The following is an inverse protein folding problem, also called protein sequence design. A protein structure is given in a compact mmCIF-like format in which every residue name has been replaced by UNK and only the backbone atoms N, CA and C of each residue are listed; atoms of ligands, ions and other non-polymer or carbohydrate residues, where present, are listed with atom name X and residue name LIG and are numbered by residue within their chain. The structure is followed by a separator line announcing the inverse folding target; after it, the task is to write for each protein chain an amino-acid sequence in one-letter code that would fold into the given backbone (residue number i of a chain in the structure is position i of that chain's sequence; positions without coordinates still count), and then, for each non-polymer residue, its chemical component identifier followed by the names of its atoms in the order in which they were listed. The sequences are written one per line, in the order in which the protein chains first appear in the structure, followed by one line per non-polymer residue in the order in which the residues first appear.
data_IF_392158363195
#
_entry.id   IF_392158363195
#
_cell.length_a   1.000
_cell.length_b   1.000
_cell.length_c   1.000
_cell.angle_alpha   90.00
_cell.angle_beta   90.00
_cell.angle_gamma   90.00
#
_symmetry.space_group_name_H-M   'P 1'
#
loop_
_entity.id
_entity.type
_entity.pdbx_description
1 polymer ?
#
# COMPACT_ATOMS: atom_id res chain seq x y z
N UNK A 1 -19.99 18.13 0.85
CA UNK A 1 -18.24 18.42 1.23
C UNK A 1 -18.25 19.11 2.03
N UNK A 2 -19.21 20.16 2.08
CA UNK A 2 -18.89 20.78 3.69
C UNK A 2 -18.89 20.59 5.16
N UNK A 3 -19.14 18.69 5.22
CA UNK A 3 -19.81 18.34 6.69
C UNK A 3 -18.06 18.02 7.34
N UNK A 4 -17.19 17.53 6.78
CA UNK A 4 -15.49 17.27 6.67
C UNK A 4 -14.79 18.64 7.07
N UNK A 5 -15.50 19.95 6.70
CA UNK A 5 -14.23 21.27 7.06
C UNK A 5 -14.86 21.74 8.44
N UNK A 6 -16.00 21.56 8.93
CA UNK A 6 -16.75 22.14 9.74
C UNK A 6 -16.31 21.41 11.23
N UNK A 7 -15.26 20.35 11.49
CA UNK A 7 -14.19 20.06 12.35
C UNK A 7 -15.16 19.24 13.73
N UNK A 8 -16.59 18.66 12.98
CA UNK A 8 -17.56 18.13 13.97
C UNK A 8 -16.77 16.94 14.48
N UNK A 9 -16.46 15.88 15.39
CA UNK A 9 -16.48 14.80 15.65
C UNK A 9 -17.40 13.91 14.91
N UNK A 10 -17.56 13.71 13.70
CA UNK A 10 -18.58 12.65 12.76
C UNK A 10 -18.07 10.94 13.31
N UNK A 11 -18.89 10.49 13.78
CA UNK A 11 -18.57 9.08 14.07
C UNK A 11 -19.34 8.64 12.45
N UNK A 12 -18.42 8.91 11.58
CA UNK A 12 -18.85 8.32 10.16
C UNK A 12 -18.63 6.71 10.25
N UNK A 13 -19.26 5.99 10.18
CA UNK A 13 -19.36 4.61 9.94
C UNK A 13 -19.62 4.38 8.24
N UNK A 14 -18.92 4.38 7.18
CA UNK A 14 -18.71 4.09 5.76
C UNK A 14 -19.05 2.22 5.78
N UNK A 15 -20.15 1.79 5.75
CA UNK A 15 -20.70 0.51 5.87
C UNK A 15 -20.87 0.31 4.02
N UNK A 16 -19.32 -0.77 4.40
CA UNK A 16 -19.22 -1.19 2.98
C UNK A 16 -19.79 -2.67 3.09
N UNK A 17 -19.77 -3.35 1.57
CA UNK A 17 -20.23 -5.05 1.78
C UNK A 17 -18.96 -5.68 2.52
N UNK A 18 -17.91 -5.19 2.31
CA UNK A 18 -16.29 -5.81 2.72
C UNK A 18 -16.13 -5.12 4.24
N UNK A 19 -16.59 -4.72 5.17
CA UNK A 19 -16.84 -4.46 5.95
C UNK A 19 -17.23 -2.89 6.56
N UNK A 20 -17.10 -2.55 7.64
CA UNK A 20 -17.13 -0.94 8.31
C UNK A 20 -16.32 -0.23 8.56
N UNK A 21 -16.36 0.62 7.59
CA UNK A 21 -15.16 1.62 7.76
C UNK A 21 -15.43 2.97 8.87
N UNK A 22 -14.76 2.59 9.91
CA UNK A 22 -14.76 3.78 10.78
C UNK A 22 -14.02 5.47 10.27
N UNK A 23 -14.70 6.28 9.92
CA UNK A 23 -13.80 7.25 9.47
C UNK A 23 -12.76 7.98 10.50
N UNK A 24 -12.84 8.01 11.82
CA UNK A 24 -12.61 8.27 13.03
C UNK A 24 -11.01 7.50 13.32
N UNK A 25 -10.46 6.35 12.47
CA UNK A 25 -9.38 5.69 12.88
C UNK A 25 -8.17 5.92 11.64
N UNK A 26 -8.59 7.24 10.46
CA UNK A 26 -8.06 7.35 9.41
C UNK A 26 -7.74 8.97 9.82
N UNK A 27 -7.09 8.91 9.10
CA UNK A 27 -6.65 10.70 8.92
C UNK A 27 -7.86 11.39 7.93
N UNK A 28 -7.96 12.36 8.52
CA UNK A 28 -9.16 13.30 7.49
C UNK A 28 -8.49 13.09 6.42
N UNK A 29 -7.65 13.37 6.04
CA UNK A 29 -6.38 13.52 4.45
C UNK A 29 -6.86 12.40 3.68
N UNK A 30 -6.67 11.44 4.74
CA UNK A 30 -7.20 9.64 3.91
C UNK A 30 -8.32 9.33 3.71
N UNK A 31 -8.87 9.71 4.66
CA UNK A 31 -10.87 9.97 3.90
C UNK A 31 -10.84 10.61 2.91
N UNK A 32 -11.01 12.29 2.70
CA UNK A 32 -10.65 13.01 1.79
C UNK A 32 -10.34 12.25 0.95
N UNK A 33 -9.24 11.95 0.43
CA UNK A 33 -9.10 11.44 -0.97
C UNK A 33 -9.44 9.56 -1.07
N UNK A 34 -10.13 9.25 -0.32
CA UNK A 34 -11.03 8.14 -0.30
C UNK A 34 -12.53 8.73 -0.95
N UNK A 35 -12.67 9.74 -0.49
CA UNK A 35 -13.97 10.65 -1.11
C UNK A 35 -13.73 10.93 -2.47
N UNK A 36 -12.64 11.85 -2.55
CA UNK A 36 -12.23 12.35 -3.86
C UNK A 36 -12.17 10.84 -4.99
N UNK A 37 -11.22 9.77 -4.54
CA UNK A 37 -11.11 8.84 -5.45
C UNK A 37 -12.60 8.14 -5.85
N UNK A 38 -13.51 7.76 -4.93
CA UNK A 38 -14.60 7.33 -5.31
C UNK A 38 -15.91 7.93 -6.05
N UNK A 39 -15.75 9.63 -5.60
CA UNK A 39 -16.65 10.25 -6.45
C UNK A 39 -15.98 11.29 -7.31
N UNK A 40 -14.51 11.33 -7.47
CA UNK A 40 -14.10 12.46 -8.17
C UNK A 40 -13.28 11.57 -9.69
N UNK A 41 -12.82 10.39 -8.88
CA UNK A 41 -11.85 9.22 -9.51
C UNK A 41 -10.56 9.70 -9.73
N UNK A 42 -10.07 10.50 -8.33
CA UNK A 42 -8.96 10.67 -8.52
C UNK A 42 -7.81 9.69 -8.03
N UNK A 43 -6.90 9.93 -8.91
CA UNK A 43 -5.77 8.88 -9.30
C UNK A 43 -4.49 9.01 -8.46
N UNK A 44 -4.38 10.34 -8.15
CA UNK A 44 -3.02 10.33 -7.86
C UNK A 44 -3.22 10.73 -6.38
N UNK A 45 -1.94 10.48 -6.08
CA UNK A 45 -2.04 10.28 -4.37
C UNK A 45 -0.91 11.81 -3.90
N UNK A 46 -2.03 12.99 -3.06
CA UNK A 46 -1.27 13.97 -2.62
C UNK A 46 0.03 13.83 -1.83
N UNK A 47 1.06 14.45 -1.68
CA UNK A 47 2.04 14.42 -0.14
C UNK A 47 1.46 14.26 0.75
N UNK A 48 0.09 15.26 0.73
CA UNK A 48 -0.16 15.27 2.05
C UNK A 48 -1.06 14.37 3.34
N UNK A 49 -0.94 12.94 2.39
CA UNK A 49 -1.64 11.90 2.47
C UNK A 49 -0.49 10.70 2.67
N UNK A 50 -0.68 10.02 4.29
CA UNK A 50 0.17 9.02 4.08
C UNK A 50 -0.15 7.99 3.69
N UNK A 51 0.71 7.59 2.48
CA UNK A 51 0.63 6.22 1.73
C UNK A 51 0.53 5.22 2.53
N UNK A 52 0.83 4.61 4.02
CA UNK A 52 0.23 3.47 4.49
C UNK A 52 -1.14 3.42 5.08
N UNK A 53 -1.77 4.77 5.67
CA UNK A 53 -2.49 4.88 5.65
C UNK A 53 -4.24 4.51 4.37
N UNK A 54 -3.43 4.49 3.27
CA UNK A 54 -4.49 4.61 1.57
C UNK A 54 -4.20 2.79 1.59
N UNK A 55 -2.88 2.30 2.25
CA UNK A 55 -2.82 1.00 1.92
C UNK A 55 -3.87 0.02 2.42
N UNK A 56 -4.14 0.49 4.01
CA UNK A 56 -4.78 0.36 5.21
C UNK A 56 -6.03 0.01 4.42
N UNK A 57 -6.44 1.53 4.37
CA UNK A 57 -7.80 1.48 3.57
C UNK A 57 -8.14 0.94 2.35
N UNK A 58 -7.11 0.54 1.76
CA UNK A 58 -7.40 -0.35 0.45
C UNK A 58 -7.75 -1.44 0.83
N UNK A 59 -6.79 -2.32 2.04
CA UNK A 59 -6.51 -3.61 2.25
C UNK A 59 -8.09 -3.75 2.79
N UNK A 60 -8.90 -2.53 3.40
CA UNK A 60 -10.23 -3.24 4.18
C UNK A 60 -11.21 -3.47 3.34
N UNK A 61 -10.91 -2.08 2.11
CA UNK A 61 -12.28 -2.21 1.46
C UNK A 61 -11.77 -2.84 0.66
N UNK A 62 -11.32 -3.95 0.29
CA UNK A 62 -10.52 -4.63 -0.54
C UNK A 62 -11.19 -4.50 -1.97
N UNK A 63 -10.76 -2.76 -2.25
CA UNK A 63 -10.72 -2.33 -4.08
C UNK A 63 -9.46 -2.52 -4.50
N UNK A 64 -9.94 -3.05 -5.28
CA UNK A 64 -8.70 -3.67 -6.63
C UNK A 64 -8.04 -2.19 -7.27
N UNK A 65 -8.99 -1.64 -7.78
CA UNK A 65 -8.55 -0.47 -8.23
C UNK A 65 -7.72 0.51 -7.23
N UNK A 66 -8.11 0.50 -6.11
CA UNK A 66 -7.53 1.55 -5.02
C UNK A 66 -6.08 0.85 -4.67
N UNK A 67 -6.23 -0.43 -4.61
CA UNK A 67 -4.59 -0.90 -4.58
C UNK A 67 -3.77 -0.73 -5.73
N UNK A 68 -4.09 -0.90 -7.03
CA UNK A 68 -3.53 -0.45 -8.43
C UNK A 68 -3.26 0.70 -7.89
N UNK A 69 -3.72 2.07 -7.63
CA UNK A 69 -3.30 3.19 -7.51
C UNK A 69 -2.25 3.34 -6.46
N UNK A 70 -2.50 2.44 -5.36
CA UNK A 70 -0.70 2.11 -4.33
C UNK A 70 -0.06 1.97 -5.30
N UNK A 71 -0.29 0.79 -5.67
CA UNK A 71 0.61 0.34 -6.51
C UNK A 71 1.52 1.17 -7.65
N UNK A 72 1.28 1.79 -8.45
CA UNK A 72 1.35 3.02 -9.33
C UNK A 72 2.33 3.89 -8.87
N UNK A 73 1.30 4.56 -7.98
CA UNK A 73 2.27 5.55 -7.10
C UNK A 73 3.56 5.07 -6.24
N UNK A 74 3.62 3.49 -6.04
CA UNK A 74 4.69 3.04 -4.92
C UNK A 74 5.94 3.26 -6.31
N UNK A 75 5.80 2.70 -7.93
CA UNK A 75 6.32 2.07 -8.54
C UNK A 75 6.70 3.81 -9.50
N UNK A 76 5.73 5.11 -9.45
CA UNK A 76 6.36 6.14 -9.18
C UNK A 76 7.52 6.91 -8.40
N UNK A 77 7.00 6.39 -7.26
CA UNK A 77 7.74 7.23 -6.22
C UNK A 77 9.00 6.29 -5.62
N UNK A 78 9.01 4.89 -5.49
CA UNK A 78 10.47 4.28 -5.14
C UNK A 78 10.73 2.79 -6.48
N UNK A 79 11.09 4.33 -7.40
CA UNK A 79 11.80 3.40 -8.71
C UNK A 79 12.74 1.97 -8.16
N UNK A 80 13.68 2.47 -7.47
CA UNK A 80 14.79 1.57 -7.16
C UNK A 80 14.84 0.28 -6.84
N UNK A 81 13.35 -0.13 -5.93
CA UNK A 81 12.57 -1.45 -6.00
C UNK A 81 12.48 -2.26 -6.90
N UNK A 82 12.25 -1.59 -8.43
CA UNK A 82 12.12 -2.57 -9.47
C UNK A 82 13.14 -2.83 -10.52
N UNK A 83 14.05 -1.97 -10.30
CA UNK A 83 15.24 -2.08 -11.18
C UNK A 83 16.68 -2.03 -10.35
N UNK A 84 17.39 -2.96 -11.33
CA UNK A 84 19.16 -3.16 -10.62
C UNK A 84 18.99 -2.41 -8.91
N UNK A 85 19.23 -3.56 -7.75
CA UNK A 85 19.68 -2.61 -6.59
C UNK A 85 20.71 -2.31 -6.86
N UNK A 86 20.94 -0.54 -6.27
CA UNK A 86 22.26 0.13 -6.21
C UNK A 86 22.85 -0.51 -4.47
N UNK A 87 23.99 -0.11 -4.27
CA UNK A 87 24.82 -0.64 -2.93
C UNK A 87 23.83 -0.08 -1.72
N UNK A 88 22.72 1.12 -2.08
CA UNK A 88 22.48 1.98 -0.61
C UNK A 88 20.74 1.20 -0.71
N UNK A 89 20.68 0.55 -1.79
CA UNK A 89 19.16 0.46 -2.06
C UNK A 89 18.74 -1.49 -1.73
N UNK A 90 19.83 -2.01 -1.54
CA UNK A 90 19.94 -3.59 -1.49
C UNK A 90 19.13 -4.09 0.21
N UNK A 91 19.54 -3.46 1.39
CA UNK A 91 18.92 -3.31 1.92
C UNK A 91 17.81 -2.95 2.66
N UNK A 92 17.14 -1.72 2.00
CA UNK A 92 16.15 -1.28 2.23
C UNK A 92 14.86 -1.92 1.54
N UNK A 93 15.42 -2.69 -0.05
CA UNK A 93 14.20 -3.72 -0.62
C UNK A 93 13.99 -5.00 0.57
N UNK A 94 15.50 -5.25 1.18
CA UNK A 94 15.27 -6.60 2.02
C UNK A 94 13.93 -6.21 3.38
N UNK A 95 14.27 -4.91 3.54
CA UNK A 95 13.46 -4.52 5.07
C UNK A 95 11.96 -4.23 4.54
N UNK A 96 11.79 -4.12 3.04
CA UNK A 96 10.45 -3.74 2.93
C UNK A 96 9.48 -4.75 2.31
N UNK A 97 10.39 -5.96 1.39
CA UNK A 97 10.08 -7.13 1.04
C UNK A 97 8.68 -7.90 1.63
N UNK A 98 9.18 -8.05 2.97
CA UNK A 98 7.83 -9.01 4.13
C UNK A 98 7.20 -7.82 4.58
N UNK A 99 6.86 -7.03 4.60
CA UNK A 99 5.95 -5.81 4.76
C UNK A 99 4.64 -6.04 3.29
N UNK A 100 5.54 -6.23 2.21
CA UNK A 100 4.81 -6.13 1.28
C UNK A 100 3.88 -7.94 1.14
N UNK A 101 4.86 -9.01 1.80
CA UNK A 101 4.35 -10.01 1.54
C UNK A 101 3.23 -10.29 2.40
N UNK A 102 2.97 -9.45 3.92
CA UNK A 102 1.94 -9.63 4.74
C UNK A 102 0.47 -8.55 4.09
N UNK A 103 0.79 -8.08 3.32
CA UNK A 103 -0.55 -7.16 3.25
C UNK A 103 -0.83 -7.35 1.99
N UNK A 104 -2.30 -7.96 1.75
CA UNK A 104 -2.95 -8.86 0.79
C UNK A 104 -3.14 -7.83 -0.09
N UNK A 105 -3.56 -6.64 -0.44
CA UNK A 105 -3.53 -5.85 -1.80
C UNK A 105 -2.37 -5.39 -2.25
N UNK A 106 -1.01 -6.05 -1.42
CA UNK A 106 0.46 -5.55 -2.20
C UNK A 106 0.79 -6.55 -2.41
N UNK A 107 0.44 -7.63 -2.58
CA UNK A 107 1.21 -8.90 -3.24
C UNK A 107 1.10 -9.85 -4.41
N UNK A 108 0.70 -8.64 -5.42
CA UNK A 108 0.82 -8.66 -6.70
C UNK A 108 2.25 -8.05 -7.06
N UNK A 109 2.75 -6.92 -5.96
CA UNK A 109 3.59 -5.87 -5.77
C UNK A 109 4.93 -6.88 -5.58
N UNK A 110 4.85 -7.67 -4.66
CA UNK A 110 5.87 -8.60 -4.15
C UNK A 110 6.30 -9.84 -4.94
N UNK A 111 5.14 -10.37 -5.86
CA UNK A 111 5.83 -11.10 -6.49
C UNK A 111 6.30 -10.95 -8.00
N UNK A 112 5.86 -9.05 -8.59
CA UNK A 112 6.58 -8.71 -9.65
C UNK A 112 8.18 -8.10 -8.97
N UNK A 113 8.20 -7.41 -8.00
CA UNK A 113 9.90 -7.21 -7.00
C UNK A 113 10.64 -8.48 -6.86
N UNK A 114 9.98 -9.57 -6.41
CA UNK A 114 10.37 -11.23 -6.50
C UNK A 114 11.20 -11.36 -7.99
N UNK A 115 10.21 -11.41 -9.10
CA UNK A 115 10.71 -11.60 -10.49
C UNK A 115 11.71 -10.69 -10.54
N UNK A 116 11.77 -9.15 -10.44
CA UNK A 116 12.66 -8.45 -11.14
C UNK A 116 13.92 -8.85 -10.16
N UNK A 117 14.06 -9.22 -9.22
CA UNK A 117 15.03 -8.58 -8.54
C UNK A 117 15.67 -10.64 -8.18
N UNK A 118 15.10 -11.89 -7.84
CA UNK A 118 15.53 -12.71 -7.96
C UNK A 118 15.48 -13.89 -9.10
N UNK A 119 15.39 -13.47 -10.60
CA UNK A 119 14.98 -13.76 -11.53
C UNK A 119 16.36 -15.03 -12.33
N UNK A 120 17.49 -15.20 -11.29
CA UNK A 120 18.54 -16.31 -11.26
C UNK A 120 18.57 -16.95 -10.35
N UNK A 121 18.25 -18.52 -10.27
CA UNK A 121 18.33 -19.82 -9.84
C UNK A 121 19.16 -19.29 -8.52
N UNK A 122 19.83 -18.80 -8.32
CA UNK A 122 21.36 -19.07 -7.04
C UNK A 122 20.71 -18.63 -5.65
N UNK A 123 19.23 -17.70 -5.81
CA UNK A 123 19.02 -16.62 -4.32
C UNK A 123 17.78 -17.56 -4.01
N UNK A 124 17.39 -18.93 -4.26
CA UNK A 124 16.34 -19.83 -3.35
C UNK A 124 15.85 -20.21 -2.45
N UNK A 125 18.03 -20.38 -2.38
CA UNK A 125 18.61 -21.20 -1.00
C UNK A 125 18.61 -19.93 0.06
N UNK A 126 18.44 -18.63 -0.57
CA UNK A 126 18.78 -17.66 0.46
C UNK A 126 17.25 -17.39 1.06
N UNK A 127 16.41 -17.28 0.42
CA UNK A 127 15.16 -16.81 1.37
C UNK A 127 14.54 -18.31 2.22
N UNK A 128 14.60 -19.66 1.75
CA UNK A 128 14.19 -20.55 2.08
C UNK A 128 14.99 -20.60 4.05
N UNK A 129 16.28 -19.75 3.73
CA UNK A 129 16.77 -19.84 4.93
C UNK A 129 16.44 -18.57 6.15
N UNK A 130 16.25 -17.48 5.46
CA UNK A 130 15.13 -16.42 6.49
C UNK A 130 13.74 -16.43 6.62
N UNK A 131 13.01 -17.14 6.06
CA UNK A 131 11.62 -17.49 5.88
C UNK A 131 11.49 -18.59 7.06
N UNK A 132 12.26 -19.79 7.09
CA UNK A 132 12.12 -20.91 8.12
C UNK A 132 12.69 -20.35 9.36
N UNK A 133 13.58 -19.31 9.71
CA UNK A 133 13.60 -18.89 11.08
C UNK A 133 12.90 -17.75 11.38
N UNK A 134 11.75 -18.03 10.92
CA UNK A 134 10.80 -17.03 11.84
C UNK A 134 9.69 -18.03 12.14
N UNK A 135 10.07 -18.87 12.88
CA UNK A 135 9.07 -20.43 13.58
C UNK A 135 9.30 -20.57 15.00
#
# INVERSE_FOLDING_TARGET
MQMYLNNQDTDVVIRTESGDLHAHKYSRNAIHFLLCFLYGGLTSIPEEVDVWEVIALATHLNHKDLADVVILHLKATRCHWFHRPCASCVSAVFDALPQFATIRCLKPLYDEVCIANFSLRRLFLVILFVFAKVK
#
